data_IF_556382030992
#
_entry.id   IF_556382030992
#
_cell.length_a   1.000
_cell.length_b   1.000
_cell.length_c   1.000
_cell.angle_alpha   90.00
_cell.angle_beta   90.00
_cell.angle_gamma   90.00
#
_symmetry.space_group_name_H-M   'P 1'
#
loop_
_entity.id
_entity.type
_entity.pdbx_description
1 polymer ?
#
# COMPACT_ATOMS: atom_id res chain seq x y z
N UNK A 1 15.61 -10.12 0.33
CA UNK A 1 14.67 -9.06 -0.57
C UNK A 1 13.80 -8.11 0.18
N UNK A 2 13.89 -6.62 -0.19
CA UNK A 2 13.68 -6.13 0.37
C UNK A 2 12.43 -5.50 -0.62
N UNK A 3 11.74 -6.70 -0.95
CA UNK A 3 10.44 -6.77 -2.42
C UNK A 3 8.82 -6.52 -1.84
N UNK A 4 9.02 -6.35 -0.09
CA UNK A 4 7.96 -6.09 0.07
C UNK A 4 6.81 -4.63 0.10
N UNK A 5 7.55 -3.56 0.06
CA UNK A 5 7.18 -2.41 0.21
C UNK A 5 6.61 -2.34 -1.25
N UNK A 6 6.90 -2.49 -2.56
CA UNK A 6 6.46 -2.37 -3.66
C UNK A 6 5.38 -3.30 -3.88
N UNK A 7 5.38 -4.63 -3.23
CA UNK A 7 4.19 -5.32 -3.26
C UNK A 7 2.92 -4.61 -2.23
N UNK A 8 3.02 -4.67 -1.08
CA UNK A 8 2.20 -3.49 -0.74
C UNK A 8 1.66 -2.11 -1.42
N UNK A 9 2.49 -1.37 -2.05
CA UNK A 9 2.18 -0.04 -2.88
C UNK A 9 1.21 -0.51 -3.91
N UNK A 10 1.79 -1.40 -4.55
CA UNK A 10 0.94 -1.55 -5.68
C UNK A 10 -0.50 -2.35 -5.43
N UNK A 11 -0.37 -3.09 -4.21
CA UNK A 11 -2.15 -3.66 -3.71
C UNK A 11 -2.68 -2.56 -2.81
N UNK A 12 -2.28 -1.72 -2.59
CA UNK A 12 -2.76 -0.78 -2.13
C UNK A 12 -3.55 0.33 -3.10
N UNK A 13 -2.90 0.64 -4.65
CA UNK A 13 -2.93 0.82 -5.36
C UNK A 13 -3.92 0.31 -6.11
N UNK A 14 -4.11 -0.97 -6.40
CA UNK A 14 -4.91 -1.96 -6.90
C UNK A 14 -6.89 -1.66 -5.85
N UNK A 15 -6.47 -2.00 -5.25
CA UNK A 15 -7.71 -1.82 -4.38
C UNK A 15 -8.23 -0.26 -3.93
N UNK A 16 -7.21 0.67 -3.85
CA UNK A 16 -7.55 2.00 -4.62
C UNK A 16 -8.43 2.68 -5.88
N UNK A 17 -7.91 1.67 -6.69
CA UNK A 17 -8.26 1.77 -7.70
C UNK A 17 -9.91 1.56 -8.10
N UNK A 18 -9.99 0.78 -7.05
CA UNK A 18 -11.15 -0.45 -7.48
C UNK A 18 -12.13 0.67 -6.70
N UNK A 19 -11.90 0.97 -5.06
CA UNK A 19 -12.61 2.02 -4.34
C UNK A 19 -12.76 3.34 -5.62
N UNK A 20 -11.93 3.61 -6.19
CA UNK A 20 -12.14 5.00 -6.55
C UNK A 20 -12.94 5.38 -7.55
N UNK A 21 -13.23 3.86 -8.77
CA UNK A 21 -14.21 3.41 -9.26
C UNK A 21 -15.85 2.94 -8.54
N UNK A 22 -15.73 3.32 -7.51
CA UNK A 22 -17.25 3.02 -7.05
C UNK A 22 -17.56 4.27 -6.73
N UNK A 23 -16.87 5.12 -6.23
CA UNK A 23 -16.83 6.57 -5.48
C UNK A 23 -17.12 7.26 -6.61
N UNK A 24 -16.43 7.28 -7.90
CA UNK A 24 -16.91 8.12 -9.21
C UNK A 24 -15.18 8.88 -9.28
N UNK A 25 -14.29 8.70 -7.67
CA UNK A 25 -13.80 9.93 -7.50
C UNK A 25 -11.76 9.03 -7.79
N UNK A 26 -11.61 8.85 -8.85
CA UNK A 26 -9.92 8.02 -8.98
C UNK A 26 -9.36 8.79 -8.25
N UNK A 27 -9.29 9.79 -8.37
CA UNK A 27 -7.93 10.52 -7.10
C UNK A 27 -8.13 10.09 -5.71
N UNK A 28 -9.38 10.42 -5.07
CA UNK A 28 -9.77 9.45 -3.58
C UNK A 28 -9.21 8.47 -3.44
N UNK A 29 -9.38 7.21 -4.44
CA UNK A 29 -9.50 6.03 -4.33
C UNK A 29 -7.64 5.64 -4.29
N UNK A 30 -7.33 5.91 -5.18
CA UNK A 30 -6.43 5.94 -5.33
C UNK A 30 -4.83 6.41 -4.47
N UNK A 31 -5.65 7.81 -3.99
CA UNK A 31 -4.46 8.58 -3.06
C UNK A 31 -4.80 7.47 -1.57
N UNK A 32 -6.21 7.98 -1.22
CA UNK A 32 -6.11 6.37 -0.29
C UNK A 32 -5.38 5.26 -0.40
N UNK A 33 -5.29 4.18 -0.91
CA UNK A 33 -5.39 3.28 -1.59
C UNK A 33 -3.38 3.50 -1.31
N UNK A 34 -2.53 4.19 -1.67
CA UNK A 34 -1.32 4.67 -1.48
C UNK A 34 -0.82 4.84 -0.38
N UNK A 35 -1.92 5.47 0.16
CA UNK A 35 -1.60 5.86 1.66
C UNK A 35 -1.45 4.54 2.42
N UNK A 36 -2.77 4.11 2.51
CA UNK A 36 -2.65 2.71 3.43
C UNK A 36 -1.65 1.54 2.84
N UNK A 37 -1.25 1.32 1.43
CA UNK A 37 -0.44 0.55 1.13
C UNK A 37 1.31 0.71 1.18
N UNK A 38 1.60 1.98 1.63
CA UNK A 38 2.56 2.59 1.99
C UNK A 38 2.59 2.05 3.34
N UNK A 39 1.85 3.17 3.91
CA UNK A 39 1.68 2.95 5.77
C UNK A 39 2.12 1.67 6.14
N UNK A 40 1.33 0.35 5.43
CA UNK A 40 1.28 -1.23 6.06
C UNK A 40 2.30 -1.87 5.22
N UNK A 41 3.04 -1.68 4.49
CA UNK A 41 4.60 -1.69 3.64
C UNK A 41 5.75 -1.51 4.65
N UNK A 42 5.78 -0.04 5.19
CA UNK A 42 6.47 0.32 5.96
C UNK A 42 6.65 0.12 7.59
N UNK A 43 5.49 -0.64 8.26
CA UNK A 43 5.28 -1.32 9.47
C UNK A 43 5.89 -2.64 9.46
N UNK A 44 5.37 -3.27 8.38
CA UNK A 44 6.05 -4.52 7.48
C UNK A 44 7.56 -4.47 7.39
N UNK A 45 7.84 -3.39 6.65
CA UNK A 45 9.55 -3.80 6.42
C UNK A 45 10.39 -3.07 7.66
N UNK A 46 9.48 -2.95 8.59
CA UNK A 46 10.17 -2.13 10.19
C UNK A 46 10.36 -3.79 10.92
N UNK A 47 9.33 -4.51 10.80
CA UNK A 47 9.37 -5.19 11.76
C UNK A 47 10.34 -6.67 10.98
N UNK A 48 10.48 -6.81 9.72
CA UNK A 48 11.09 -7.71 9.24
C UNK A 48 12.53 -7.33 9.35
N UNK A 49 13.20 -6.51 9.67
CA UNK A 49 14.45 -5.37 9.66
C UNK A 49 14.56 -5.69 11.20
N UNK A 50 13.67 -5.60 11.98
CA UNK A 50 13.67 -5.69 13.62
C UNK A 50 13.97 -7.65 13.87
N UNK A 51 13.34 -8.33 12.93
CA UNK A 51 13.30 -9.77 13.24
C UNK A 51 14.57 -10.30 12.36
N UNK A 52 15.76 -9.53 12.11
CA UNK A 52 16.86 -9.94 11.12
C UNK A 52 17.72 -9.78 12.64
N UNK A 53 17.65 -8.55 13.10
CA UNK A 53 19.11 -8.84 14.31
C UNK A 53 18.78 -9.97 15.25
#
# INVERSE_FOLDING_TARGET
MKKKLGLWMGLGIAIGSAIGVVFGNYGLGISLGLSLGVAIGVIQQKKEDQKKE
#
